data_IF_365630918713
#
_entry.id   IF_365630918713
#
_cell.length_a   1.000
_cell.length_b   1.000
_cell.length_c   1.000
_cell.angle_alpha   90.00
_cell.angle_beta   90.00
_cell.angle_gamma   90.00
#
_symmetry.space_group_name_H-M   'P 1'
#
loop_
_entity.id
_entity.type
_entity.pdbx_description
1 polymer ?
#
# COMPACT_ATOMS: atom_id res chain seq x y z
N UNK A 1 12.42 -24.41 37.45
CA UNK A 1 11.92 -23.50 36.42
C UNK A 1 10.87 -22.73 36.88
N UNK A 2 10.91 -21.46 37.36
CA UNK A 2 10.34 -20.29 37.69
C UNK A 2 8.99 -20.58 36.73
N UNK A 3 7.54 -20.53 37.62
CA UNK A 3 6.30 -20.97 36.93
C UNK A 3 5.99 -19.05 36.42
N UNK A 4 5.38 -19.23 35.16
CA UNK A 4 5.26 -17.74 34.73
C UNK A 4 3.73 -17.59 35.37
N UNK A 5 3.41 -17.11 36.42
CA UNK A 5 1.94 -16.70 36.34
C UNK A 5 1.76 -15.30 36.47
N UNK A 6 1.09 -15.17 35.38
CA UNK A 6 0.77 -13.73 34.67
C UNK A 6 0.55 -13.87 33.39
N UNK A 7 0.38 -14.83 31.98
CA UNK A 7 -0.60 -14.79 30.80
C UNK A 7 -1.77 -14.67 31.72
N UNK A 8 -2.75 -13.78 31.00
CA UNK A 8 -4.40 -14.13 30.99
C UNK A 8 -4.63 -14.98 30.31
N UNK A 9 -5.46 -15.88 30.98
CA UNK A 9 -6.37 -17.36 30.46
C UNK A 9 -6.77 -17.11 28.93
N UNK A 10 -7.75 -15.35 29.05
CA UNK A 10 -8.59 -15.06 27.79
C UNK A 10 -8.04 -14.36 27.53
N UNK A 11 -7.70 -14.27 26.01
CA UNK A 11 -7.49 -12.82 25.44
C UNK A 11 -8.33 -11.97 25.31
N UNK A 12 -8.71 -10.65 25.37
CA UNK A 12 -9.78 -9.71 25.30
C UNK A 12 -10.61 -9.66 23.72
N UNK A 13 -12.09 -9.42 23.68
CA UNK A 13 -12.40 -9.81 22.34
C UNK A 13 -11.74 -8.91 21.40
N UNK A 14 -11.24 -7.81 21.73
CA UNK A 14 -10.61 -7.01 20.55
C UNK A 14 -9.58 -7.83 20.06
N UNK A 15 -8.54 -8.68 21.14
CA UNK A 15 -7.11 -9.43 20.16
C UNK A 15 -8.24 -10.77 18.98
N UNK A 16 -9.27 -10.68 19.25
CA UNK A 16 -10.18 -12.18 18.42
C UNK A 16 -10.57 -11.42 17.10
N UNK A 17 -10.15 -10.42 16.86
CA UNK A 17 -10.27 -9.83 15.53
C UNK A 17 -9.64 -10.91 14.19
N UNK A 18 -10.22 -11.74 13.96
CA UNK A 18 -9.89 -12.65 13.06
C UNK A 18 -10.12 -12.30 11.65
N UNK A 19 -9.12 -11.51 10.33
CA UNK A 19 -9.74 -11.67 9.44
C UNK A 19 -10.90 -12.56 8.71
N UNK A 20 -11.77 -12.75 8.72
CA UNK A 20 -12.51 -13.55 8.34
C UNK A 20 -12.46 -13.90 6.47
N UNK A 21 -11.93 -13.19 6.02
CA UNK A 21 -12.08 -13.13 4.30
C UNK A 21 -10.96 -12.82 3.79
N UNK A 22 -9.80 -13.38 3.90
CA UNK A 22 -8.28 -12.78 3.17
C UNK A 22 -8.39 -12.38 1.75
N UNK A 23 -9.85 -12.88 1.21
CA UNK A 23 -10.18 -13.01 -0.59
C UNK A 23 -9.64 -11.14 -0.44
N UNK A 24 -10.54 -10.55 0.14
CA UNK A 24 -10.26 -9.26 0.28
C UNK A 24 -9.22 -7.91 0.37
N UNK A 25 -8.57 -9.00 0.82
CA UNK A 25 -6.99 -8.16 0.58
C UNK A 25 -6.70 -7.79 -0.53
N UNK A 26 -6.69 -6.64 -1.40
CA UNK A 26 -6.61 -6.65 -2.48
C UNK A 26 -4.63 -5.50 -2.09
N UNK A 27 -3.99 -6.59 -2.87
CA UNK A 27 -2.93 -5.99 -2.56
C UNK A 27 -2.20 -4.43 -2.87
N UNK A 28 -1.60 -3.90 -2.26
CA UNK A 28 -1.10 -2.19 -3.10
C UNK A 28 -0.96 -2.21 -4.21
N UNK A 29 -0.86 -1.51 -4.87
CA UNK A 29 -0.38 -1.19 -6.64
C UNK A 29 0.94 -1.09 -6.38
N UNK A 30 2.06 -0.97 -7.59
CA UNK A 30 3.46 -1.15 -6.97
C UNK A 30 3.79 0.06 -8.23
N UNK A 31 4.01 1.31 -7.51
CA UNK A 31 4.64 2.29 -8.54
C UNK A 31 5.92 2.65 -9.01
N UNK A 32 6.34 2.49 -9.81
CA UNK A 32 7.99 3.15 -10.40
C UNK A 32 7.99 4.49 -11.07
N UNK A 33 8.27 5.24 -10.57
CA UNK A 33 8.66 6.73 -11.07
C UNK A 33 9.25 6.87 -11.88
N UNK A 34 8.18 7.24 -13.39
CA UNK A 34 9.75 8.06 -14.50
C UNK A 34 10.60 9.00 -14.14
N UNK A 35 11.82 8.21 -15.57
CA UNK A 35 12.62 9.26 -15.34
C UNK A 35 13.16 10.55 -16.12
N UNK A 36 11.85 10.69 -16.46
CA UNK A 36 10.88 11.75 -17.91
C UNK A 36 10.31 12.53 -17.15
N UNK A 37 10.68 14.21 -17.20
CA UNK A 37 9.62 15.12 -16.64
C UNK A 37 8.61 14.79 -17.47
N UNK A 38 7.46 14.79 -16.74
CA UNK A 38 5.90 14.89 -17.26
C UNK A 38 5.44 16.17 -17.11
N UNK A 39 5.81 17.07 -17.26
CA UNK A 39 5.96 18.67 -17.14
C UNK A 39 6.04 19.33 -15.77
N UNK A 40 6.64 20.86 -15.73
CA UNK A 40 6.30 21.38 -14.41
C UNK A 40 4.92 21.04 -13.55
N UNK A 41 5.71 20.50 -12.07
CA UNK A 41 5.34 20.41 -11.14
C UNK A 41 4.23 18.71 -10.98
N UNK A 42 4.51 18.15 -12.49
CA UNK A 42 3.79 16.80 -12.62
C UNK A 42 5.07 15.51 -12.45
N UNK A 43 4.88 14.51 -12.31
CA UNK A 43 5.12 13.46 -11.50
C UNK A 43 4.91 12.10 -12.63
N UNK A 44 5.27 11.36 -13.55
CA UNK A 44 4.90 10.48 -13.95
C UNK A 44 5.17 9.24 -13.93
N UNK A 45 4.03 8.08 -13.05
CA UNK A 45 4.60 6.87 -12.63
C UNK A 45 3.80 6.10 -13.84
N UNK A 46 4.68 4.76 -14.01
CA UNK A 46 4.30 3.18 -14.30
C UNK A 46 3.45 2.05 -13.35
N UNK A 47 2.64 2.00 -13.16
CA UNK A 47 1.97 1.35 -12.28
C UNK A 47 1.81 -0.48 -12.63
N UNK A 48 2.15 -1.00 -11.55
CA UNK A 48 1.99 -2.39 -11.51
C UNK A 48 1.06 -3.14 -10.57
N UNK A 49 1.10 -4.76 -10.89
CA UNK A 49 -0.33 -4.94 -9.66
C UNK A 49 0.92 -5.90 -8.46
N UNK A 50 1.98 -5.61 -8.67
CA UNK A 50 3.15 -6.01 -7.64
C UNK A 50 4.61 -5.90 -7.99
N UNK A 51 6.03 -5.72 -7.01
CA UNK A 51 6.86 -5.40 -7.86
C UNK A 51 7.30 -6.89 -8.54
N UNK A 52 7.30 -6.42 -10.23
CA UNK A 52 7.84 -7.51 -11.08
C UNK A 52 6.29 -8.00 -11.64
N UNK A 53 5.61 -7.54 -11.01
CA UNK A 53 4.06 -7.54 -11.34
C UNK A 53 3.39 -7.55 -12.52
N UNK A 54 2.36 -7.33 -13.38
CA UNK A 54 2.15 -7.51 -14.92
C UNK A 54 1.57 -5.83 -14.70
N UNK A 55 1.82 -5.03 -15.73
CA UNK A 55 1.56 -3.73 -16.02
C UNK A 55 0.19 -3.70 -16.03
N UNK A 56 -0.14 -2.63 -15.25
CA UNK A 56 -1.37 -1.54 -14.51
C UNK A 56 -2.00 -0.81 -16.25
N UNK A 57 -0.70 0.44 -15.99
CA UNK A 57 -1.55 1.55 -16.47
C UNK A 57 -0.33 2.58 -16.50
N UNK A 58 -0.74 4.20 -16.52
CA UNK A 58 0.49 4.85 -16.30
C UNK A 58 -0.15 6.18 -15.62
N UNK A 59 0.13 6.46 -14.87
CA UNK A 59 -0.21 7.84 -14.02
C UNK A 59 0.16 8.83 -13.80
N UNK A 60 -0.19 10.51 -14.58
CA UNK A 60 0.29 11.44 -14.27
C UNK A 60 0.00 12.11 -12.61
N UNK A 61 0.87 12.49 -11.95
CA UNK A 61 0.54 13.47 -10.68
C UNK A 61 0.68 15.05 -10.98
N UNK A 62 -0.20 15.56 -10.80
CA UNK A 62 0.41 17.09 -10.45
C UNK A 62 0.03 17.50 -9.11
N UNK A 63 1.20 18.72 -8.64
CA UNK A 63 0.72 19.17 -7.69
C UNK A 63 -0.33 20.01 -7.87
N UNK A 64 -1.01 20.42 -6.87
CA UNK A 64 -2.43 21.47 -6.92
C UNK A 64 -2.09 22.52 -7.46
N UNK A 65 -0.56 23.21 -7.15
CA UNK A 65 0.10 24.47 -7.68
C UNK A 65 0.76 24.54 -8.52
N UNK A 66 0.51 23.14 -9.57
CA UNK A 66 1.42 23.29 -10.67
C UNK A 66 0.25 23.88 -11.97
N UNK A 67 0.12 24.82 -12.03
CA UNK A 67 -0.52 25.64 -13.22
C UNK A 67 -0.13 25.70 -14.49
N UNK A 68 -0.89 24.30 -15.28
CA UNK A 68 -0.41 24.60 -16.47
C UNK A 68 -0.20 26.01 -17.36
N UNK A 69 0.77 26.34 -17.31
CA UNK A 69 1.30 27.49 -18.34
C UNK A 69 1.36 27.07 -20.10
#
# INVERSE_FOLDING_TARGET
>A
MKKLNGMKRDFSSLENKKLKDLKSIQGGSYNVKSNVPAGEGCEEYDTYTAPGGTYIGRITVCSPTATLN
#
